data_IF_583682649199
#
_entry.id   IF_583682649199
#
_cell.length_a   1.000
_cell.length_b   1.000
_cell.length_c   1.000
_cell.angle_alpha   90.00
_cell.angle_beta   90.00
_cell.angle_gamma   90.00
#
_symmetry.space_group_name_H-M   'P 1'
#
loop_
_entity.id
_entity.type
_entity.pdbx_description
1 polymer ?
#
# COMPACT_ATOMS: atom_id res chain seq x y z
N UNK A 1 -6.92 -25.78 -7.94
CA UNK A 1 -6.43 -25.21 -6.64
C UNK A 1 -5.29 -24.25 -6.71
N UNK A 2 -5.20 -22.87 -6.28
CA UNK A 2 -4.57 -21.52 -6.62
C UNK A 2 -3.08 -22.06 -6.78
N UNK A 3 -2.83 -21.68 -7.40
CA UNK A 3 -1.30 -21.10 -8.23
C UNK A 3 -1.17 -19.41 -8.24
N UNK A 4 -0.76 -18.71 -7.40
CA UNK A 4 -0.02 -17.55 -7.40
C UNK A 4 0.75 -17.50 -6.81
N UNK A 5 2.13 -18.67 -6.61
CA UNK A 5 3.32 -18.17 -6.36
C UNK A 5 4.72 -17.85 -7.57
N UNK A 6 4.02 -16.49 -8.70
CA UNK A 6 4.90 -16.35 -9.58
C UNK A 6 4.80 -15.27 -10.04
N UNK A 7 4.68 -13.78 -9.07
CA UNK A 7 4.87 -12.65 -9.82
C UNK A 7 5.83 -11.38 -9.50
N UNK A 8 7.61 -12.18 -8.64
CA UNK A 8 7.59 -11.46 -8.21
C UNK A 8 9.52 -11.67 -8.48
N UNK A 9 9.37 -11.95 -9.72
CA UNK A 9 11.03 -12.00 -10.28
C UNK A 9 10.84 -11.27 -11.70
N UNK A 10 11.78 -10.28 -11.90
CA UNK A 10 12.67 -9.77 -13.18
C UNK A 10 11.53 -8.80 -13.82
N UNK A 11 11.98 -7.59 -13.02
CA UNK A 11 12.64 -6.42 -13.85
C UNK A 11 13.47 -5.89 -13.84
N UNK A 12 14.69 -6.39 -14.42
CA UNK A 12 15.93 -6.19 -14.48
C UNK A 12 16.39 -5.33 -15.54
N UNK A 13 17.07 -3.93 -16.06
CA UNK A 13 18.11 -4.07 -16.44
C UNK A 13 17.67 -2.83 -18.42
N UNK A 14 17.45 -2.51 -18.22
CA UNK A 14 18.39 -1.38 -19.84
C UNK A 14 18.73 -0.11 -19.63
N UNK A 15 19.97 -0.26 -20.05
CA UNK A 15 20.43 1.78 -19.62
C UNK A 15 20.36 2.58 -21.30
N UNK A 16 20.06 3.69 -21.55
CA UNK A 16 20.19 4.55 -23.30
C UNK A 16 21.42 4.18 -23.53
N UNK A 17 20.93 4.25 -25.19
CA UNK A 17 22.02 5.14 -26.15
C UNK A 17 20.58 5.55 -26.75
N UNK A 18 21.12 7.18 -27.13
CA UNK A 18 20.57 8.06 -28.26
C UNK A 18 20.29 7.76 -29.78
N UNK A 19 19.35 8.51 -30.52
CA UNK A 19 19.73 9.84 -31.46
C UNK A 19 18.79 9.96 -32.14
N UNK A 20 18.67 11.90 -31.88
CA UNK A 20 18.34 12.28 -33.45
C UNK A 20 16.70 12.97 -32.90
N UNK A 21 16.83 14.29 -33.30
CA UNK A 21 16.13 15.18 -33.89
C UNK A 21 14.84 14.87 -34.95
N UNK A 22 13.84 15.40 -34.58
CA UNK A 22 12.75 15.82 -35.34
C UNK A 22 11.75 16.86 -34.83
N UNK A 23 11.92 18.01 -34.94
CA UNK A 23 10.94 19.55 -34.74
C UNK A 23 9.51 18.99 -35.04
N UNK A 24 8.96 18.73 -33.93
CA UNK A 24 7.50 18.72 -34.26
C UNK A 24 6.50 19.85 -33.69
N UNK A 25 5.96 20.41 -34.17
CA UNK A 25 4.87 21.70 -33.72
C UNK A 25 4.46 21.54 -32.31
N UNK A 26 4.25 22.15 -31.29
CA UNK A 26 3.95 22.67 -30.15
C UNK A 26 2.54 22.72 -30.47
N UNK A 27 1.37 21.81 -30.98
CA UNK A 27 0.22 20.89 -30.51
C UNK A 27 0.06 21.32 -28.86
N UNK A 28 -0.71 22.13 -28.42
CA UNK A 28 -1.06 22.07 -26.99
C UNK A 28 -1.75 20.49 -26.69
N UNK A 29 -1.03 19.60 -26.17
CA UNK A 29 -1.33 18.53 -26.01
C UNK A 29 -2.09 18.66 -24.28
N UNK A 30 -3.23 18.81 -24.61
CA UNK A 30 -3.95 18.24 -23.61
C UNK A 30 -3.55 16.83 -22.59
N UNK A 31 -3.27 17.37 -21.65
CA UNK A 31 -2.14 16.17 -20.80
C UNK A 31 -3.28 14.86 -20.92
N UNK A 32 -3.11 14.25 -21.60
CA UNK A 32 -3.78 12.80 -22.03
C UNK A 32 -3.06 11.82 -20.54
N UNK A 33 -4.04 12.17 -19.62
CA UNK A 33 -4.23 10.87 -18.54
C UNK A 33 -3.94 9.45 -19.09
N UNK A 34 -3.19 8.72 -18.69
CA UNK A 34 -3.35 6.85 -19.54
C UNK A 34 -4.50 6.51 -18.34
N UNK A 35 -5.54 6.29 -18.61
CA UNK A 35 -6.97 5.42 -18.18
C UNK A 35 -6.34 4.42 -17.03
N UNK A 36 -4.49 3.94 -17.54
CA UNK A 36 -4.00 2.84 -16.27
C UNK A 36 -3.69 3.47 -15.54
N UNK A 37 -3.03 4.97 -15.47
CA UNK A 37 -2.61 5.58 -14.42
C UNK A 37 -3.85 5.36 -12.72
N UNK A 38 -5.00 5.87 -13.12
CA UNK A 38 -6.36 5.78 -12.02
C UNK A 38 -6.29 4.51 -11.70
N UNK A 39 -6.39 3.88 -12.83
CA UNK A 39 -6.94 1.98 -12.43
C UNK A 39 -6.21 1.67 -11.46
N UNK A 40 -4.46 1.79 -11.83
CA UNK A 40 -3.26 1.68 -10.96
C UNK A 40 -3.43 2.47 -9.08
N UNK A 41 -4.34 3.54 -9.11
CA UNK A 41 -4.00 4.12 -7.87
C UNK A 41 -5.81 3.45 -7.55
N UNK A 42 -6.38 3.25 -8.41
CA UNK A 42 -8.14 2.44 -7.58
C UNK A 42 -7.04 1.21 -7.10
N UNK A 43 -6.37 0.11 -8.25
CA UNK A 43 -6.28 -0.88 -7.68
C UNK A 43 -5.48 -0.66 -6.04
N UNK A 44 -4.18 0.03 -6.04
CA UNK A 44 -3.38 0.30 -4.63
C UNK A 44 -4.44 0.67 -3.90
N UNK A 45 -5.15 1.74 -3.89
CA UNK A 45 -6.20 2.01 -2.50
C UNK A 45 -7.22 0.77 -2.07
N UNK A 46 -7.67 0.04 -2.93
CA UNK A 46 -8.71 -0.91 -2.57
C UNK A 46 -7.77 -2.09 -1.64
N UNK A 47 -6.54 -2.64 -2.26
CA UNK A 47 -5.79 -3.22 -2.22
C UNK A 47 -5.50 -3.29 -1.07
N UNK A 48 -4.75 -1.68 -0.84
CA UNK A 48 -4.74 -1.04 0.50
C UNK A 48 -5.37 -1.35 1.58
N UNK A 49 -6.58 -1.15 1.38
CA UNK A 49 -7.65 -1.00 2.16
C UNK A 49 -8.04 -2.84 2.68
N UNK A 50 -8.06 -3.42 1.58
CA UNK A 50 -8.39 -4.78 1.85
C UNK A 50 -7.25 -5.59 2.64
N UNK A 51 -6.03 -5.34 2.52
CA UNK A 51 -4.93 -5.40 3.17
C UNK A 51 -4.65 -5.15 4.66
N UNK A 52 -5.57 -3.90 4.90
CA UNK A 52 -5.60 -3.71 6.30
C UNK A 52 -7.26 -4.39 7.17
N UNK A 53 -8.09 -4.38 6.55
CA UNK A 53 -9.22 -5.55 7.30
C UNK A 53 -9.01 -6.87 7.05
N UNK A 54 -7.81 -7.18 6.39
CA UNK A 54 -7.18 -8.63 6.65
C UNK A 54 -6.05 -9.21 7.26
N UNK A 55 -5.73 -8.01 7.55
CA UNK A 55 -4.52 -8.15 8.92
C UNK A 55 -4.63 -8.86 9.79
N UNK A 56 -5.93 -8.91 10.62
CA UNK A 56 -6.04 -9.72 11.56
C UNK A 56 -6.40 -10.69 11.93
N UNK A 57 -7.58 -11.31 10.74
CA UNK A 57 -7.87 -12.72 10.16
C UNK A 57 -6.50 -13.24 9.29
N UNK A 58 -5.63 -12.86 8.80
CA UNK A 58 -4.23 -13.55 8.19
C UNK A 58 -3.50 -13.59 9.06
N UNK A 59 -2.78 -12.79 10.53
CA UNK A 59 -2.28 -12.90 11.58
C UNK A 59 -3.34 -14.33 12.49
N UNK A 60 -4.47 -14.40 12.30
CA UNK A 60 -5.04 -15.73 13.36
C UNK A 60 -4.92 -16.93 12.19
N UNK A 61 -4.93 -16.78 11.00
CA UNK A 61 -4.76 -18.27 10.11
C UNK A 61 -3.28 -18.36 10.12
N UNK A 62 -2.44 -17.49 9.71
CA UNK A 62 -0.74 -18.03 10.19
C UNK A 62 -0.49 -18.45 11.29
N UNK A 63 -0.86 -18.12 12.53
CA UNK A 63 -0.43 -18.83 13.73
C UNK A 63 -1.19 -20.00 13.83
N UNK A 64 -2.46 -20.46 13.36
CA UNK A 64 -2.90 -21.48 13.53
C UNK A 64 -2.85 -22.57 12.57
N UNK A 65 -2.01 -22.04 11.51
CA UNK A 65 -1.09 -22.69 10.49
C UNK A 65 0.65 -23.30 10.98
N UNK A 66 0.59 -22.39 11.88
CA UNK A 66 2.14 -22.33 13.18
C UNK A 66 2.45 -24.13 13.51
N UNK A 67 2.80 -24.37 13.85
CA UNK A 67 3.37 -25.62 14.70
C UNK A 67 2.56 -25.00 16.00
N UNK A 68 2.17 -25.85 17.02
CA UNK A 68 2.22 -25.41 18.55
C UNK A 68 3.32 -25.35 19.13
N UNK A 69 4.26 -25.96 18.90
CA UNK A 69 5.16 -26.04 19.18
C UNK A 69 6.47 -25.05 19.09
N UNK A 70 6.02 -24.17 17.89
CA UNK A 70 6.97 -23.08 17.26
C UNK A 70 6.76 -21.88 17.54
N UNK A 71 5.04 -21.42 18.16
CA UNK A 71 4.02 -20.41 18.27
C UNK A 71 4.51 -19.35 18.54
N UNK A 72 4.82 -18.28 18.02
CA UNK A 72 4.99 -17.28 18.59
C UNK A 72 3.78 -16.72 19.66
N UNK A 73 4.01 -15.01 20.32
CA UNK A 73 2.76 -14.87 21.02
C UNK A 73 1.95 -14.04 19.76
N UNK A 74 0.57 -14.78 20.02
CA UNK A 74 -0.75 -13.66 18.92
C UNK A 74 -0.20 -12.34 18.58
N UNK A 75 0.29 -11.23 19.46
CA UNK A 75 0.65 -9.61 19.35
C UNK A 75 2.04 -9.73 18.41
N UNK A 76 2.20 -10.97 18.07
CA UNK A 76 3.97 -10.72 17.37
C UNK A 76 3.38 -11.00 15.71
N UNK A 77 2.62 -11.88 15.24
CA UNK A 77 1.57 -12.14 14.13
C UNK A 77 0.62 -10.86 13.68
N UNK A 78 -0.18 -10.29 14.45
CA UNK A 78 -0.50 -9.29 14.43
C UNK A 78 0.02 -7.79 14.32
N UNK A 79 1.22 -7.88 14.53
CA UNK A 79 2.10 -6.72 14.38
C UNK A 79 2.85 -6.80 13.29
N UNK A 80 3.33 -8.00 12.77
CA UNK A 80 3.72 -7.97 11.76
C UNK A 80 2.96 -8.07 10.29
N UNK A 81 1.70 -8.64 10.45
CA UNK A 81 0.63 -8.34 9.57
C UNK A 81 -0.22 -6.50 8.97
N UNK A 82 -0.34 -5.70 10.71
CA UNK A 82 -0.26 -4.84 10.86
C UNK A 82 0.70 -3.60 9.94
N UNK A 83 1.62 -4.04 10.32
CA UNK A 83 3.10 -3.38 9.55
C UNK A 83 3.19 -3.49 8.17
N UNK A 84 2.63 -4.53 7.66
CA UNK A 84 2.69 -5.32 6.10
C UNK A 84 1.28 -4.01 5.08
N UNK A 85 0.48 -4.42 5.95
CA UNK A 85 -0.68 -3.50 6.07
C UNK A 85 -0.70 -1.59 5.72
N UNK A 86 0.27 -1.58 6.71
CA UNK A 86 0.77 -0.04 6.75
C UNK A 86 1.61 0.59 5.50
N UNK A 87 2.63 -0.66 5.05
CA UNK A 87 3.29 -0.30 3.97
C UNK A 87 2.46 -0.12 2.63
N UNK A 88 1.50 -1.08 2.56
CA UNK A 88 0.77 -0.96 1.70
C UNK A 88 -0.40 0.29 1.19
N UNK A 89 -0.53 0.86 2.56
CA UNK A 89 -1.42 1.75 2.70
C UNK A 89 -0.56 3.26 2.73
N UNK A 90 0.78 2.91 2.92
CA UNK A 90 1.29 4.05 2.75
C UNK A 90 2.19 4.57 0.72
N UNK A 91 1.94 3.29 0.20
CA UNK A 91 2.11 2.76 -1.11
C UNK A 91 1.38 3.11 -1.73
N UNK A 92 -0.35 3.28 -1.03
CA UNK A 92 -1.61 3.84 -2.02
C UNK A 92 -1.52 5.29 -1.93
N UNK A 93 -1.24 5.97 -0.73
CA UNK A 93 -1.43 7.15 -0.29
C UNK A 93 -0.02 7.94 -1.08
N UNK A 94 0.99 7.13 -1.34
CA UNK A 94 2.35 8.22 -2.08
C UNK A 94 1.53 8.02 -3.63
N UNK A 95 1.23 7.07 -3.86
CA UNK A 95 0.78 7.49 -5.71
C UNK A 95 -0.10 8.22 -5.85
N UNK A 96 -1.20 8.55 -5.00
CA UNK A 96 -1.84 9.72 -4.78
C UNK A 96 -1.15 10.78 -4.55
N UNK A 97 -0.22 10.87 -4.10
CA UNK A 97 0.23 12.28 -3.64
C UNK A 97 0.98 12.60 -5.11
N UNK A 98 1.88 11.32 -5.71
CA UNK A 98 2.54 11.91 -6.64
C UNK A 98 1.58 12.27 -8.02
N UNK A 99 0.32 11.34 -8.03
CA UNK A 99 -0.54 12.18 -9.14
C UNK A 99 -0.74 13.95 -8.65
N UNK A 100 -1.28 13.98 -7.55
CA UNK A 100 -1.31 15.43 -7.16
C UNK A 100 -0.24 16.33 -7.39
N UNK A 101 1.32 16.04 -7.09
CA UNK A 101 2.51 16.45 -7.78
C UNK A 101 2.43 16.85 -9.47
N UNK A 102 1.92 15.81 -9.65
CA UNK A 102 2.34 15.81 -11.78
C UNK A 102 1.13 17.14 -12.32
N UNK A 103 -0.03 16.70 -11.44
CA UNK A 103 -1.42 17.40 -12.24
C UNK A 103 -1.59 18.99 -11.68
N UNK A 104 -1.13 19.00 -10.48
CA UNK A 104 -1.36 20.18 -9.61
C UNK A 104 -2.62 19.60 -9.18
N UNK A 105 -2.68 20.28 -7.48
CA UNK A 105 -3.88 19.81 -6.64
C UNK A 105 -5.20 19.58 -6.84
N UNK A 106 -6.03 21.17 -7.63
CA UNK A 106 -7.45 20.83 -8.01
C UNK A 106 -7.17 20.02 -8.93
N UNK A 107 -6.59 19.86 -9.72
CA UNK A 107 -7.31 18.76 -11.29
C UNK A 107 -7.29 17.32 -10.65
N UNK A 108 -5.93 17.08 -9.97
CA UNK A 108 -5.93 15.60 -9.25
C UNK A 108 -7.38 15.48 -8.44
N UNK A 109 -8.04 16.33 -7.79
CA UNK A 109 -8.88 16.23 -7.20
C UNK A 109 -10.36 16.15 -7.82
N UNK A 110 -10.38 17.28 -8.58
CA UNK A 110 -11.35 16.88 -9.82
C UNK A 110 -11.65 15.54 -10.26
N UNK A 111 -10.54 15.21 -10.72
CA UNK A 111 -10.14 13.75 -11.53
C UNK A 111 -10.76 12.54 -10.82
N UNK A 112 -10.06 12.59 -9.17
CA UNK A 112 -10.77 11.98 -8.13
C UNK A 112 -12.52 11.76 -8.01
N UNK A 113 -12.48 12.92 -8.17
CA UNK A 113 -14.29 13.01 -8.00
C UNK A 113 -14.80 12.23 -8.84
N UNK A 114 -14.14 12.88 -10.40
CA UNK A 114 -14.93 11.94 -11.29
C UNK A 114 -14.89 10.70 -11.26
N UNK A 115 -13.70 10.23 -10.61
CA UNK A 115 -13.70 8.31 -10.91
C UNK A 115 -14.13 7.99 -9.41
N UNK A 116 -14.52 8.43 -8.64
CA UNK A 116 -15.03 8.48 -7.64
C UNK A 116 -14.26 7.67 -6.70
N UNK A 117 -13.37 8.00 -6.57
CA UNK A 117 -12.20 7.78 -5.73
C UNK A 117 -12.06 8.45 -4.35
N UNK A 118 -12.72 9.06 -4.04
CA UNK A 118 -12.26 10.07 -2.99
C UNK A 118 -12.61 9.45 -1.53
N UNK A 119 -13.98 8.16 -1.77
CA UNK A 119 -14.11 7.91 -0.40
C UNK A 119 -12.70 6.59 -0.16
N UNK A 120 -12.39 6.20 -1.12
CA UNK A 120 -11.45 4.82 -1.40
C UNK A 120 -10.08 6.01 -0.53
N UNK A 121 -9.95 7.03 -1.12
CA UNK A 121 -8.77 8.02 -0.19
C UNK A 121 -9.23 8.09 1.25
N UNK A 122 -10.23 8.71 1.44
CA UNK A 122 -10.65 8.89 2.94
C UNK A 122 -10.40 7.44 3.66
N UNK A 123 -10.61 6.36 3.23
CA UNK A 123 -10.74 5.09 4.01
C UNK A 123 -9.58 4.64 4.25
N UNK A 124 -8.46 4.85 3.43
CA UNK A 124 -7.14 4.85 3.23
C UNK A 124 -6.41 5.40 4.22
N UNK A 125 -6.93 6.91 4.05
CA UNK A 125 -6.34 7.99 5.50
C UNK A 125 -6.35 7.19 6.86
N UNK A 126 -8.39 6.95 7.32
CA UNK A 126 -8.59 6.48 8.27
C UNK A 126 -7.86 5.00 8.69
N UNK A 127 -7.43 4.16 7.53
CA UNK A 127 -7.21 3.14 7.58
C UNK A 127 -5.58 3.27 8.28
N UNK A 128 -4.85 4.02 7.62
CA UNK A 128 -3.55 4.43 8.17
C UNK A 128 -3.23 4.94 9.81
N UNK A 129 -4.71 5.69 10.03
CA UNK A 129 -4.07 6.23 10.66
C UNK A 129 -4.78 4.85 12.37
N UNK A 130 -5.44 4.44 12.09
CA UNK A 130 -5.80 3.10 12.64
C UNK A 130 -4.94 2.06 12.83
N UNK A 131 -4.35 1.71 11.90
CA UNK A 131 -3.29 0.77 11.91
C UNK A 131 -2.09 1.15 12.30
N UNK A 132 -1.70 2.20 12.10
CA UNK A 132 -0.04 2.88 13.06
C UNK A 132 -0.59 2.95 14.91
N UNK A 133 -2.25 2.93 14.94
CA UNK A 133 -2.42 2.95 16.65
C UNK A 133 -2.25 1.63 16.64
N UNK A 134 -2.44 0.68 15.87
CA UNK A 134 -2.85 -0.81 16.50
C UNK A 134 -1.27 -1.39 16.35
N UNK A 135 -0.59 -0.66 15.70
CA UNK A 135 1.10 -1.35 16.10
C UNK A 135 1.49 -0.59 16.99
N UNK A 136 1.39 1.04 17.42
CA UNK A 136 2.00 1.53 19.21
C UNK A 136 2.03 1.01 19.93
N UNK A 137 0.41 0.41 20.10
CA UNK A 137 -0.20 -0.56 21.48
C UNK A 137 0.21 -1.65 21.34
N UNK A 138 0.26 -2.41 20.15
CA UNK A 138 0.89 -3.96 20.21
C UNK A 138 2.43 -3.68 20.82
N UNK A 139 3.43 -3.20 19.77
CA UNK A 139 5.26 -2.39 20.44
C UNK A 139 5.20 -2.46 22.26
N UNK A 140 4.04 -1.45 22.45
CA UNK A 140 4.27 -1.14 24.08
C UNK A 140 3.73 -2.36 24.54
N UNK A 141 2.75 -2.93 24.23
CA UNK A 141 2.77 -4.14 25.02
C UNK A 141 3.73 -5.59 25.33
N UNK A 142 4.36 -5.21 23.71
CA UNK A 142 5.61 -6.30 23.73
C UNK A 142 6.75 -6.11 24.37
N UNK A 143 6.82 -5.11 24.62
CA UNK A 143 7.98 -3.93 25.59
C UNK A 143 7.91 -4.05 27.17
N UNK A 144 6.40 -4.16 27.33
CA UNK A 144 6.17 -4.24 28.58
C UNK A 144 5.78 -5.87 29.37
N UNK A 145 5.82 -6.61 28.18
CA UNK A 145 6.27 -8.16 28.63
C UNK A 145 7.36 -8.31 28.34
N UNK A 146 8.11 -7.93 27.73
CA UNK A 146 9.83 -8.54 27.79
C UNK A 146 10.06 -8.07 29.44
N UNK A 147 10.05 -6.40 29.89
CA UNK A 147 10.52 -5.75 30.74
C UNK A 147 10.02 -6.55 31.86
N UNK A 148 8.65 -7.42 32.48
CA UNK A 148 8.45 -8.26 32.99
C UNK A 148 8.96 -9.54 33.11
N UNK A 149 9.69 -10.31 32.37
CA UNK A 149 10.38 -11.67 32.18
C UNK A 149 11.85 -11.66 32.55
N UNK A 150 12.24 -10.47 32.79
CA UNK A 150 13.50 -10.37 33.12
C UNK A 150 14.04 -10.07 34.58
N UNK A 151 12.67 -9.95 35.46
CA UNK A 151 13.12 -9.50 37.08
C UNK A 151 12.39 -10.56 37.83
#
# INVERSE_FOLDING_TARGET
MVGWATRWAARSVNPLVATSRHLQPRGLSSSSFSADEVQDLRGALLGAIEAAETASPSATQLMLETDPSARSPRSTYELHYAELALVDIRAALAKRDALRQRLGVEVADRLLKEERLQVAVAECLMARDRTARIIETLKRQQEANEVTCDT
#
